data_IF_211302446104
#
_entry.id   IF_211302446104
#
_cell.length_a   1.000
_cell.length_b   1.000
_cell.length_c   1.000
_cell.angle_alpha   90.00
_cell.angle_beta   90.00
_cell.angle_gamma   90.00
#
_symmetry.space_group_name_H-M   'P 1'
#
loop_
_entity.id
_entity.type
_entity.pdbx_description
1 polymer ?
#
# COMPACT_ATOMS: atom_id res chain seq x y z
N UNK A 1 24.27 -39.62 6.14
CA UNK A 1 25.62 -39.51 4.71
C UNK A 1 25.72 -37.87 4.30
N UNK A 2 26.23 -37.73 5.49
CA UNK A 2 26.94 -36.33 4.30
C UNK A 2 27.90 -36.24 3.44
N UNK A 3 27.71 -35.64 2.08
CA UNK A 3 28.45 -35.31 1.02
C UNK A 3 29.30 -34.04 1.01
N UNK A 4 30.81 -34.23 1.05
CA UNK A 4 31.34 -32.87 0.55
C UNK A 4 30.65 -31.94 -0.26
N UNK A 5 29.53 -32.00 -0.87
CA UNK A 5 28.52 -31.21 -1.64
C UNK A 5 27.44 -29.97 -0.55
N UNK A 6 27.42 -31.46 0.52
CA UNK A 6 26.44 -30.37 1.64
C UNK A 6 26.79 -29.05 2.01
N UNK A 7 28.18 -28.82 2.43
CA UNK A 7 28.86 -28.05 3.35
C UNK A 7 29.19 -27.03 2.36
N UNK A 8 29.59 -27.12 1.00
CA UNK A 8 29.57 -26.22 -0.14
C UNK A 8 28.52 -25.16 -0.49
N UNK A 9 27.42 -25.92 -0.39
CA UNK A 9 26.03 -25.22 -0.57
C UNK A 9 25.36 -24.35 0.56
N UNK A 10 25.77 -24.74 1.60
CA UNK A 10 25.46 -24.10 3.32
C UNK A 10 26.57 -22.88 2.98
N UNK A 11 27.68 -23.42 3.22
CA UNK A 11 28.59 -21.70 2.91
C UNK A 11 28.07 -21.12 2.18
N UNK A 12 27.88 -21.27 0.91
CA UNK A 12 27.70 -20.02 -0.39
C UNK A 12 26.63 -19.56 0.21
N UNK A 13 25.62 -19.99 0.50
CA UNK A 13 23.96 -19.35 1.02
C UNK A 13 23.96 -18.69 2.06
N UNK A 14 25.12 -18.77 3.19
CA UNK A 14 25.25 -18.09 4.10
C UNK A 14 26.01 -16.92 3.63
N UNK A 15 26.96 -17.19 2.32
CA UNK A 15 27.63 -16.08 2.32
C UNK A 15 26.96 -15.13 1.31
N UNK A 16 26.00 -15.74 0.33
CA UNK A 16 25.27 -14.80 -0.40
C UNK A 16 24.17 -14.29 0.04
N UNK A 17 23.53 -14.50 1.48
CA UNK A 17 22.54 -14.32 2.70
C UNK A 17 23.20 -12.60 3.13
N UNK A 18 24.74 -13.36 3.52
CA UNK A 18 25.41 -12.21 4.37
C UNK A 18 25.64 -10.85 3.62
N UNK A 19 25.96 -11.38 2.16
CA UNK A 19 26.10 -10.21 1.03
C UNK A 19 24.91 -9.36 0.80
N UNK A 20 23.75 -10.58 0.60
CA UNK A 20 22.27 -9.82 0.23
C UNK A 20 22.44 -8.94 1.80
N UNK A 21 22.25 -9.35 2.65
CA UNK A 21 21.74 -8.74 4.27
C UNK A 21 23.24 -7.16 4.33
N UNK A 22 24.01 -7.71 3.50
CA UNK A 22 25.31 -6.22 3.77
C UNK A 22 24.72 -5.38 2.84
N UNK A 23 24.29 -5.82 1.92
CA UNK A 23 23.75 -4.43 0.38
C UNK A 23 22.75 -4.05 0.85
N UNK A 24 21.47 -5.21 1.53
CA UNK A 24 20.59 -4.24 1.68
C UNK A 24 20.72 -3.49 3.20
N UNK A 25 21.68 -3.98 3.81
CA UNK A 25 21.89 -2.42 5.00
C UNK A 25 22.69 -1.28 4.87
N UNK A 26 23.41 -1.55 3.22
CA UNK A 26 24.47 -0.23 3.36
C UNK A 26 23.26 0.64 2.16
N UNK A 27 21.85 0.60 1.84
CA UNK A 27 21.55 1.15 1.26
C UNK A 27 20.18 1.66 2.09
N UNK A 28 19.81 1.19 2.95
CA UNK A 28 18.70 1.75 3.62
C UNK A 28 18.90 3.13 4.48
N UNK A 29 18.87 3.93 3.90
CA UNK A 29 18.29 5.33 4.59
C UNK A 29 17.32 5.13 5.88
N UNK A 30 18.14 5.17 6.98
CA UNK A 30 17.38 5.38 8.16
C UNK A 30 16.57 6.26 8.83
N UNK A 31 15.49 6.17 8.55
CA UNK A 31 14.31 7.15 8.36
C UNK A 31 14.38 6.95 10.30
N UNK A 32 14.39 8.52 10.87
CA UNK A 32 14.12 8.27 11.97
C UNK A 32 12.51 9.30 12.37
N UNK A 33 11.45 7.54 13.01
CA UNK A 33 10.36 8.02 12.76
C UNK A 33 9.61 7.96 14.19
N UNK A 34 8.67 8.55 14.70
CA UNK A 34 8.51 8.46 15.77
C UNK A 34 6.76 7.38 16.44
N UNK A 35 6.87 6.71 16.79
CA UNK A 35 5.66 5.79 16.80
C UNK A 35 4.65 6.82 17.03
N UNK A 36 3.20 5.91 16.75
CA UNK A 36 1.85 6.90 16.66
C UNK A 36 1.55 7.73 17.73
N UNK A 37 2.08 6.41 18.98
CA UNK A 37 1.58 6.81 20.12
C UNK A 37 2.24 8.33 20.78
N UNK A 38 3.48 8.32 20.59
CA UNK A 38 4.21 9.56 20.41
C UNK A 38 3.80 11.08 19.94
N UNK A 39 2.64 10.89 18.92
CA UNK A 39 2.21 12.03 18.03
C UNK A 39 1.52 12.99 18.92
N UNK A 40 1.25 12.88 20.13
CA UNK A 40 0.32 13.89 20.72
C UNK A 40 -0.93 13.66 20.58
N UNK A 41 -1.61 13.04 19.64
CA UNK A 41 -2.93 12.40 19.11
C UNK A 41 -3.54 11.64 20.39
N UNK A 42 -5.00 11.82 20.24
CA UNK A 42 -5.78 10.71 21.03
C UNK A 42 -5.63 9.63 20.27
N UNK A 43 -4.80 8.36 21.14
CA UNK A 43 -4.57 6.93 20.66
C UNK A 43 -6.25 5.48 21.11
N UNK A 44 -6.83 6.17 19.99
CA UNK A 44 -8.11 5.29 19.87
C UNK A 44 -7.58 4.18 19.12
N UNK A 45 -8.10 3.03 19.19
CA UNK A 45 -7.49 2.18 18.30
C UNK A 45 -8.52 1.39 17.76
N UNK A 46 -8.53 1.27 16.15
CA UNK A 46 -7.56 1.84 15.26
C UNK A 46 -8.05 3.63 15.10
N UNK A 47 -6.33 3.91 14.92
CA UNK A 47 -6.65 6.06 14.85
C UNK A 47 -7.34 5.76 13.82
N UNK A 48 -8.50 7.04 13.78
CA UNK A 48 -9.37 6.95 12.98
C UNK A 48 -8.93 8.33 12.70
N UNK A 49 -8.97 8.92 10.99
CA UNK A 49 -9.03 9.81 10.54
C UNK A 49 -10.57 10.12 9.34
N UNK A 50 -11.47 10.97 10.14
CA UNK A 50 -12.48 10.89 9.44
C UNK A 50 -13.23 12.43 9.09
N UNK A 51 -14.34 12.60 8.02
CA UNK A 51 -14.53 13.40 7.41
C UNK A 51 -14.99 14.43 6.09
N UNK A 52 -15.21 14.89 5.86
CA UNK A 52 -15.73 15.03 4.13
C UNK A 52 -14.72 15.06 3.19
N UNK A 53 -14.68 14.59 2.01
CA UNK A 53 -13.70 14.39 1.06
C UNK A 53 -13.84 16.03 0.48
N UNK A 54 -14.60 17.05 0.55
CA UNK A 54 -14.25 18.58 0.32
C UNK A 54 -14.66 18.92 1.87
N UNK A 55 -14.11 20.55 2.36
CA UNK A 55 -15.07 21.16 2.82
C UNK A 55 -16.04 22.13 1.73
N UNK A 56 -16.80 22.29 1.64
CA UNK A 56 -18.11 22.63 0.67
C UNK A 56 -18.74 24.38 1.09
N UNK A 57 -19.15 24.26 2.09
CA UNK A 57 -19.42 25.60 2.59
C UNK A 57 -19.47 25.10 4.50
N UNK A 58 -19.87 26.39 5.31
CA UNK A 58 -19.56 26.25 6.87
C UNK A 58 -20.49 25.66 7.39
N UNK A 59 -21.63 25.42 6.98
CA UNK A 59 -22.62 24.88 7.37
C UNK A 59 -22.48 23.10 7.26
N UNK A 60 -22.09 22.79 5.93
CA UNK A 60 -21.92 21.47 6.04
C UNK A 60 -20.55 21.12 6.25
N UNK A 61 -19.39 21.65 7.02
CA UNK A 61 -18.91 21.69 7.90
C UNK A 61 -18.84 21.13 9.04
N UNK A 62 -19.73 22.49 9.55
CA UNK A 62 -20.10 22.55 10.92
C UNK A 62 -21.01 21.06 11.50
N UNK A 63 -21.79 21.11 10.42
CA UNK A 63 -22.83 19.90 10.38
C UNK A 63 -22.28 18.24 10.42
N UNK A 64 -21.18 17.91 9.80
CA UNK A 64 -20.36 17.42 9.33
C UNK A 64 -19.54 16.81 10.78
N UNK A 65 -19.00 17.85 10.97
CA UNK A 65 -18.05 17.53 12.37
C UNK A 65 -19.22 17.29 13.58
N UNK A 66 -20.29 18.01 13.69
CA UNK A 66 -20.75 17.70 15.19
C UNK A 66 -21.10 16.57 15.16
N UNK A 67 -21.86 15.70 13.92
CA UNK A 67 -21.89 14.81 13.81
C UNK A 67 -21.08 13.60 14.18
N UNK A 68 -19.86 13.49 13.71
CA UNK A 68 -18.50 12.70 14.00
C UNK A 68 -18.27 13.27 15.43
N UNK A 69 -18.19 14.48 16.35
CA UNK A 69 -18.07 14.69 17.35
C UNK A 69 -18.77 13.69 18.39
N UNK A 70 -20.40 13.73 18.10
CA UNK A 70 -20.93 12.97 18.75
C UNK A 70 -20.64 11.22 19.10
N UNK A 71 -20.19 11.11 17.87
CA UNK A 71 -19.95 9.72 17.39
C UNK A 71 -18.35 9.25 18.04
N UNK A 72 -17.88 10.63 18.37
CA UNK A 72 -16.26 10.24 19.65
C UNK A 72 -15.10 10.11 18.31
N UNK A 73 -15.33 10.62 17.55
CA UNK A 73 -13.82 10.99 16.19
C UNK A 73 -13.95 12.22 16.43
N UNK A 74 -12.45 12.61 16.74
CA UNK A 74 -12.19 13.73 17.55
C UNK A 74 -10.61 13.86 16.38
N UNK A 75 -9.91 13.23 15.23
CA UNK A 75 -9.19 13.50 14.40
C UNK A 75 -10.28 13.93 12.91
N UNK A 76 -10.59 15.06 12.12
CA UNK A 76 -11.00 15.11 11.53
C UNK A 76 -10.33 15.57 10.58
N UNK A 77 -10.78 15.29 9.16
CA UNK A 77 -9.69 15.00 7.86
C UNK A 77 -11.39 16.51 7.14
N UNK A 78 -10.13 16.84 6.01
CA UNK A 78 -11.12 17.68 5.17
C UNK A 78 -10.32 18.34 3.62
N UNK A 79 -10.93 18.11 2.37
CA UNK A 79 -10.20 18.45 1.59
C UNK A 79 -10.36 20.05 1.35
N UNK A 80 -9.43 21.08 1.03
CA UNK A 80 -9.24 22.07 0.84
C UNK A 80 -9.09 22.48 -0.28
N UNK A 81 -7.85 22.19 -1.10
CA UNK A 81 -7.49 21.76 -2.56
C UNK A 81 -7.82 20.29 -2.67
N UNK A 82 -7.89 20.43 -3.96
CA UNK A 82 -7.98 19.26 -4.88
C UNK A 82 -6.76 18.93 -6.31
N UNK A 83 -6.62 18.61 -6.61
CA UNK A 83 -5.80 18.42 -7.72
C UNK A 83 -6.46 17.55 -8.22
N UNK A 84 -6.72 17.95 -9.54
CA UNK A 84 -7.47 16.95 -10.44
C UNK A 84 -7.24 17.00 -11.50
N UNK A 85 -7.26 15.53 -12.41
CA UNK A 85 -7.04 15.29 -13.70
C UNK A 85 -7.42 16.23 -14.66
N UNK A 86 -8.98 16.35 -14.65
CA UNK A 86 -9.51 16.98 -15.77
C UNK A 86 -9.58 18.84 -15.36
N UNK A 87 -9.55 19.61 -16.23
CA UNK A 87 -9.65 21.06 -16.06
C UNK A 87 -11.43 20.96 -15.84
N UNK A 88 -11.78 22.21 -15.27
CA UNK A 88 -13.53 22.08 -15.14
C UNK A 88 -14.13 21.38 -13.78
N UNK A 89 -13.25 20.88 -13.25
CA UNK A 89 -13.98 19.78 -12.20
C UNK A 89 -13.91 20.63 -10.47
N UNK A 90 -14.43 20.21 -9.92
CA UNK A 90 -14.43 20.69 -8.57
C UNK A 90 -12.98 21.03 -7.74
N UNK A 91 -12.34 21.78 -8.07
CA UNK A 91 -10.82 22.29 -7.10
C UNK A 91 -11.29 22.35 -5.36
N UNK A 92 -11.92 22.15 -4.92
CA UNK A 92 -12.05 22.95 -3.70
C UNK A 92 -12.04 24.25 -3.31
N UNK A 93 -12.41 24.50 -2.43
CA UNK A 93 -13.24 26.08 -1.85
C UNK A 93 -11.90 26.69 -1.46
N UNK A 94 -10.67 26.07 -1.50
CA UNK A 94 -9.81 26.47 -1.31
C UNK A 94 -9.43 27.37 0.22
N UNK A 95 -8.35 28.18 0.05
CA UNK A 95 -8.03 29.06 1.50
C UNK A 95 -9.38 29.56 2.57
N UNK A 96 -10.09 29.73 1.52
CA UNK A 96 -11.72 30.64 2.45
C UNK A 96 -11.99 29.35 2.96
N UNK A 97 -12.21 28.31 3.24
CA UNK A 97 -12.22 26.82 3.69
C UNK A 97 -11.10 26.95 5.15
N UNK A 98 -9.96 27.80 4.99
CA UNK A 98 -9.66 27.83 6.35
C UNK A 98 -10.02 28.05 7.75
N UNK A 99 -10.89 29.57 7.35
CA UNK A 99 -11.03 29.88 8.58
C UNK A 99 -12.55 29.26 8.90
N UNK A 100 -13.16 28.99 8.66
CA UNK A 100 -14.03 27.85 8.81
C UNK A 100 -13.48 27.17 9.21
N UNK A 101 -12.73 25.91 9.27
CA UNK A 101 -12.21 25.21 9.86
C UNK A 101 -11.51 24.97 11.32
N UNK A 102 -10.79 26.72 11.59
CA UNK A 102 -10.73 27.09 12.62
C UNK A 102 -11.84 27.07 13.54
N UNK A 103 -12.53 27.87 13.51
CA UNK A 103 -13.98 28.24 14.17
C UNK A 103 -14.65 26.68 14.66
N UNK A 104 -14.88 25.66 13.77
CA UNK A 104 -14.88 24.52 13.80
C UNK A 104 -13.96 23.35 14.54
N UNK A 105 -12.93 23.75 14.75
CA UNK A 105 -12.00 23.27 15.63
C UNK A 105 -12.07 23.95 16.66
N UNK A 106 -12.04 25.00 17.21
CA UNK A 106 -12.05 25.95 18.72
C UNK A 106 -13.96 25.54 18.96
N UNK A 107 -14.77 25.39 18.34
CA UNK A 107 -16.66 25.18 18.88
C UNK A 107 -16.55 23.59 19.15
N UNK A 108 -15.63 23.05 18.61
CA UNK A 108 -15.53 21.20 18.72
C UNK A 108 -14.71 20.63 20.09
N UNK A 109 -13.74 20.91 20.18
CA UNK A 109 -12.35 20.81 20.40
C UNK A 109 -11.37 20.03 19.86
N UNK A 110 -11.83 19.56 18.24
CA UNK A 110 -11.11 18.50 17.95
C UNK A 110 -9.58 19.28 16.92
N UNK A 111 -8.94 18.37 16.39
CA UNK A 111 -7.87 18.38 15.69
C UNK A 111 -8.58 18.01 14.05
N UNK A 112 -7.86 18.37 13.49
CA UNK A 112 -7.71 18.57 11.66
C UNK A 112 -6.99 18.50 10.71
N UNK A 113 -6.73 17.53 10.06
CA UNK A 113 -6.08 17.07 8.66
C UNK A 113 -6.35 17.48 7.29
N UNK A 114 -5.42 18.02 7.01
CA UNK A 114 -5.83 18.30 5.54
C UNK A 114 -4.70 18.13 3.97
N UNK A 115 -5.10 17.70 2.92
CA UNK A 115 -4.21 17.79 2.47
C UNK A 115 -3.41 18.95 1.35
N UNK A 116 -2.01 18.60 1.46
CA UNK A 116 -1.25 20.11 1.06
C UNK A 116 -0.84 19.43 -0.74
N UNK A 117 -0.46 20.27 -1.20
CA UNK A 117 0.46 19.84 -2.40
C UNK A 117 1.04 21.29 -3.11
N UNK A 118 1.41 22.05 -2.51
CA UNK A 118 2.19 22.91 -2.51
C UNK A 118 2.75 23.62 -1.61
N UNK A 119 3.69 24.29 -1.01
CA UNK A 119 4.53 25.48 -0.45
C UNK A 119 3.52 26.24 0.20
N UNK A 120 2.83 26.84 -0.26
CA UNK A 120 1.72 27.67 -0.58
C UNK A 120 0.38 27.18 0.64
N UNK A 121 0.43 25.90 0.37
CA UNK A 121 -0.67 24.99 1.07
C UNK A 121 -0.26 24.68 2.33
N UNK A 122 0.87 24.76 2.46
CA UNK A 122 2.03 23.89 4.17
C UNK A 122 1.95 25.71 4.76
N UNK A 123 1.96 26.79 4.12
CA UNK A 123 2.25 27.94 5.10
C UNK A 123 0.90 28.66 5.28
N UNK A 124 -0.23 28.28 4.11
CA UNK A 124 -1.88 28.58 4.70
C UNK A 124 -2.30 27.57 5.90
N UNK A 125 -1.91 25.93 5.90
CA UNK A 125 -2.37 25.15 6.69
C UNK A 125 -2.13 25.82 7.88
N UNK A 126 -0.58 26.05 8.30
CA UNK A 126 0.05 26.13 9.43
C UNK A 126 0.03 27.72 10.40
N UNK A 127 -0.18 28.44 9.24
CA UNK A 127 -0.84 29.78 9.59
C UNK A 127 -2.47 29.71 10.17
N UNK A 128 -3.38 28.76 10.14
CA UNK A 128 -4.46 28.52 10.38
C UNK A 128 -4.63 27.22 11.69
N UNK A 129 -3.17 27.09 11.70
CA UNK A 129 -3.63 26.00 13.10
C UNK A 129 -4.07 24.93 12.82
N UNK A 130 -3.60 24.48 11.43
CA UNK A 130 -3.72 22.56 11.14
C UNK A 130 -3.43 21.76 11.97
N UNK A 131 -3.85 20.95 12.06
CA UNK A 131 -2.77 19.86 13.23
C UNK A 131 -1.96 18.79 12.71
N UNK A 132 -2.57 18.22 11.38
CA UNK A 132 -1.63 17.28 10.92
C UNK A 132 -1.59 17.35 8.78
N UNK A 133 -1.10 17.13 8.27
CA UNK A 133 -0.90 17.65 6.57
C UNK A 133 -0.96 16.11 6.09
N UNK A 134 -1.25 16.06 5.11
CA UNK A 134 -0.90 14.89 4.16
C UNK A 134 -0.37 15.33 2.89
N UNK A 135 0.67 14.80 2.15
CA UNK A 135 1.03 14.59 0.90
C UNK A 135 -0.01 13.88 0.15
N UNK A 136 -0.84 14.47 -0.74
CA UNK A 136 -1.51 13.64 -1.84
C UNK A 136 -1.14 12.90 -2.80
N UNK A 137 -1.90 11.80 -3.15
CA UNK A 137 -0.90 10.58 -4.32
C UNK A 137 -0.69 11.63 -5.26
N UNK A 138 -1.28 12.17 -6.03
CA UNK A 138 -0.99 12.84 -7.34
C UNK A 138 0.47 13.79 -7.11
N UNK A 139 0.74 14.43 -6.08
CA UNK A 139 1.92 15.17 -5.66
C UNK A 139 2.92 14.11 -5.12
N UNK A 140 2.56 13.09 -4.80
CA UNK A 140 3.77 11.71 -4.45
C UNK A 140 4.15 11.13 -5.81
N UNK A 141 3.87 11.37 -6.98
CA UNK A 141 4.25 11.18 -7.73
C UNK A 141 5.42 12.26 -8.41
N UNK A 142 5.74 13.17 -7.93
CA UNK A 142 6.48 14.40 -8.32
C UNK A 142 7.64 14.48 -7.31
N UNK A 143 8.78 14.08 -7.37
CA UNK A 143 9.68 14.47 -6.65
C UNK A 143 10.08 15.63 -6.41
N UNK A 144 10.12 16.61 -7.40
CA UNK A 144 10.03 17.65 -7.25
C UNK A 144 8.99 18.88 -6.46
N UNK A 145 7.99 18.33 -6.66
CA UNK A 145 6.72 18.89 -5.94
C UNK A 145 7.01 18.58 -4.63
N UNK A 146 7.20 17.40 -3.85
CA UNK A 146 7.47 16.56 -2.51
C UNK A 146 8.57 17.64 -2.11
N UNK A 147 9.73 17.99 -3.01
CA UNK A 147 11.23 18.42 -2.54
C UNK A 147 10.34 19.69 -2.30
N UNK A 148 9.69 20.48 -2.43
CA UNK A 148 9.23 22.26 -2.45
C UNK A 148 7.98 21.45 -1.02
N UNK A 149 7.44 20.93 -0.73
CA UNK A 149 6.41 20.65 0.62
C UNK A 149 7.26 20.43 1.55
N UNK A 150 8.67 19.58 1.13
CA UNK A 150 9.68 19.19 2.41
C UNK A 150 10.40 20.47 2.95
N UNK A 151 10.89 21.58 2.05
CA UNK A 151 11.34 22.45 2.27
C UNK A 151 10.79 23.33 3.05
N UNK A 152 9.11 23.32 3.02
CA UNK A 152 8.53 24.39 3.22
C UNK A 152 8.43 23.82 4.99
N UNK A 153 8.44 22.68 5.26
CA UNK A 153 8.34 21.55 6.25
C UNK A 153 9.30 21.92 7.14
N UNK A 154 10.64 22.44 7.62
CA UNK A 154 11.83 22.78 7.62
C UNK A 154 11.28 23.83 8.92
N UNK A 155 11.92 22.94 9.83
CA UNK A 155 12.05 23.28 11.41
C UNK A 155 10.45 23.65 11.87
N UNK A 156 9.49 22.73 11.14
CA UNK A 156 8.26 22.52 11.65
C UNK A 156 7.60 21.38 12.55
N UNK A 157 7.21 21.30 13.67
CA UNK A 157 6.42 20.42 14.27
C UNK A 157 4.51 20.07 14.12
N UNK A 158 5.04 19.42 13.28
CA UNK A 158 3.46 18.99 12.64
C UNK A 158 4.04 17.48 11.99
N UNK A 159 2.36 17.13 12.59
CA UNK A 159 2.29 15.44 11.64
C UNK A 159 2.32 15.03 10.29
N UNK A 160 3.13 14.63 9.53
CA UNK A 160 3.09 14.37 8.25
C UNK A 160 2.74 12.81 7.64
N UNK A 161 1.57 13.22 6.66
CA UNK A 161 1.60 11.47 6.15
C UNK A 161 1.67 11.83 4.43
N UNK A 162 1.93 10.91 3.87
CA UNK A 162 2.48 10.41 2.73
C UNK A 162 1.59 9.44 2.37
N UNK A 163 0.36 10.14 1.14
CA UNK A 163 -0.25 8.82 0.63
C UNK A 163 0.77 7.98 -0.72
N UNK A 164 0.51 7.09 -0.62
CA UNK A 164 1.51 6.30 -2.16
C UNK A 164 0.74 6.77 -3.54
N UNK A 165 2.02 7.15 -4.44
CA UNK A 165 1.93 7.39 -5.56
C UNK A 165 0.56 6.80 -6.26
N UNK A 166 -0.26 7.43 -7.21
CA UNK A 166 -1.13 6.75 -8.19
C UNK A 166 -0.82 5.41 -9.00
N UNK A 167 0.89 5.33 -9.38
CA UNK A 167 1.27 4.04 -10.07
C UNK A 167 1.67 2.99 -8.62
N UNK A 168 1.82 1.94 -8.62
CA UNK A 168 2.22 0.82 -7.96
C UNK A 168 3.68 1.09 -8.07
N UNK A 169 4.68 2.12 -7.66
CA UNK A 169 6.13 2.69 -7.12
C UNK A 169 6.27 2.18 -5.95
N UNK A 170 6.69 1.58 -4.97
CA UNK A 170 7.26 1.63 -3.97
C UNK A 170 8.43 2.70 -3.47
N UNK A 171 9.27 2.67 -4.73
CA UNK A 171 10.60 2.98 -4.52
C UNK A 171 10.17 4.89 -4.31
N UNK A 172 9.36 5.37 -5.50
CA UNK A 172 8.47 6.78 -5.50
C UNK A 172 8.07 7.36 -4.26
N UNK A 173 7.03 5.94 -3.69
CA UNK A 173 6.55 6.18 -2.10
C UNK A 173 8.04 6.38 -1.45
N UNK A 174 8.86 5.64 -1.28
CA UNK A 174 10.12 5.79 0.28
C UNK A 174 10.56 6.75 -0.28
N UNK A 175 10.49 7.41 -1.69
CA UNK A 175 11.62 8.54 -1.66
C UNK A 175 10.74 10.08 -1.15
N UNK A 176 9.59 9.96 -1.88
CA UNK A 176 8.66 11.28 -0.84
C UNK A 176 8.90 10.86 0.93
N UNK A 177 8.68 9.81 1.28
CA UNK A 177 8.47 9.83 2.84
C UNK A 177 10.40 10.11 3.57
N UNK A 178 10.82 9.69 2.51
CA UNK A 178 12.76 10.25 3.21
C UNK A 178 12.90 11.74 2.92
N UNK A 179 12.18 12.53 1.67
CA UNK A 179 12.25 13.91 1.42
C UNK A 179 11.37 14.30 2.80
N UNK A 180 10.87 14.32 3.06
CA UNK A 180 9.90 14.83 4.37
C UNK A 180 10.70 14.44 5.81
N UNK A 181 11.43 13.10 5.88
CA UNK A 181 11.73 13.08 7.10
C UNK A 181 13.26 13.31 7.09
N UNK A 182 14.21 13.61 6.07
CA UNK A 182 14.90 14.90 6.12
C UNK A 182 14.84 16.12 6.26
N UNK A 183 13.33 16.49 5.87
CA UNK A 183 13.50 17.82 6.55
C UNK A 183 13.15 18.53 7.79
N UNK A 184 13.22 17.36 8.65
CA UNK A 184 13.16 17.02 9.89
C UNK A 184 11.50 16.21 10.50
N UNK A 185 11.08 16.41 10.19
CA UNK A 185 9.67 15.62 9.89
C UNK A 185 10.30 14.34 10.57
N UNK A 186 9.76 13.82 12.08
CA UNK A 186 9.77 12.72 12.48
C UNK A 186 8.43 12.51 13.03
N UNK A 187 7.59 12.83 13.20
CA UNK A 187 5.64 12.76 12.91
C UNK A 187 5.43 12.03 11.69
N UNK A 188 5.90 10.81 11.42
CA UNK A 188 6.03 10.71 9.93
C UNK A 188 5.12 9.18 9.52
N UNK A 189 3.86 9.78 8.92
CA UNK A 189 3.34 7.92 8.49
C UNK A 189 2.88 7.96 7.05
N UNK A 190 2.54 6.77 6.60
CA UNK A 190 1.78 6.66 5.07
C UNK A 190 0.87 6.33 5.22
N UNK A 191 0.03 6.65 3.66
CA UNK A 191 -1.61 6.76 3.46
C UNK A 191 -1.59 5.34 2.35
N UNK A 192 -1.97 3.91 2.48
CA UNK A 192 -2.41 3.31 1.50
C UNK A 192 -3.67 3.90 1.24
N UNK A 193 -4.22 4.28 -0.71
CA UNK A 193 -5.24 4.53 -0.97
C UNK A 193 -5.31 3.88 -1.83
N UNK A 194 -4.65 2.33 -2.27
CA UNK A 194 -4.62 1.70 -3.29
C UNK A 194 -4.05 2.05 -5.05
N UNK A 195 -4.02 1.94 -5.88
CA UNK A 195 -3.07 2.17 -7.20
C UNK A 195 -3.66 1.52 -8.26
N UNK A 196 -3.79 2.80 -9.37
CA UNK A 196 -4.06 2.89 -10.55
C UNK A 196 -3.76 1.60 -11.20
N UNK A 197 -5.18 0.92 -11.82
CA UNK A 197 -5.19 -0.03 -12.71
C UNK A 197 -5.57 -0.30 -14.09
N UNK A 198 -4.97 -0.50 -15.47
CA UNK A 198 -5.54 -0.85 -16.58
C UNK A 198 -7.15 -1.98 -16.59
N UNK A 199 -7.02 -2.74 -15.88
CA UNK A 199 -7.70 -3.90 -15.95
C UNK A 199 -9.15 -3.44 -14.77
N UNK A 200 -10.38 -3.62 -15.24
CA UNK A 200 -11.47 -3.38 -14.65
C UNK A 200 -11.55 -4.14 -13.46
N UNK A 201 -11.75 -3.57 -12.56
CA UNK A 201 -11.80 -4.11 -11.04
C UNK A 201 -13.48 -3.86 -10.66
N UNK A 202 -12.89 -4.44 -9.13
CA UNK A 202 -14.70 -4.14 -8.46
C UNK A 202 -13.84 -2.54 -7.29
N UNK A 203 -12.84 -2.72 -7.69
CA UNK A 203 -12.25 -1.28 -6.85
C UNK A 203 -11.75 -0.30 -7.85
N UNK A 204 -12.07 0.82 -7.15
CA UNK A 204 -11.76 2.16 -8.04
C UNK A 204 -9.88 2.20 -7.94
N UNK A 205 -9.80 1.74 -7.09
CA UNK A 205 -7.87 1.65 -6.87
C UNK A 205 -7.56 0.33 -6.26
N UNK A 206 -6.80 -0.72 -7.18
CA UNK A 206 -6.54 -1.96 -6.38
C UNK A 206 -5.77 -1.80 -5.35
N UNK A 207 -6.21 -2.63 -4.06
CA UNK A 207 -5.25 -2.55 -3.15
C UNK A 207 -3.78 -2.63 -3.33
N UNK A 208 -3.59 -3.70 -4.10
CA UNK A 208 -2.13 -4.46 -4.23
C UNK A 208 -1.15 -4.51 -2.83
N UNK A 209 -1.80 -5.07 -1.72
CA UNK A 209 -1.87 -4.82 -0.66
C UNK A 209 0.25 -5.01 -0.37
N UNK A 210 1.08 -6.24 -1.29
CA UNK A 210 2.12 -6.79 -1.52
C UNK A 210 2.79 -5.02 -1.01
N UNK A 211 2.67 -4.44 -1.88
CA UNK A 211 3.25 -2.74 -1.75
C UNK A 211 3.64 -2.21 -0.22
N UNK A 212 2.15 -1.74 0.05
CA UNK A 212 2.23 -1.26 1.56
C UNK A 212 2.86 -2.26 2.91
N UNK A 213 2.90 -3.48 2.93
CA UNK A 213 3.18 -4.74 3.37
C UNK A 213 4.99 -4.97 3.36
N UNK A 214 5.22 -4.18 2.04
CA UNK A 214 6.92 -4.66 1.64
C UNK A 214 7.39 -3.04 2.57
N UNK A 215 6.63 -1.83 2.14
CA UNK A 215 7.16 -0.71 3.34
C UNK A 215 7.24 -0.87 4.48
N UNK A 216 6.22 -1.57 5.14
CA UNK A 216 6.50 -1.43 6.59
C UNK A 216 7.17 -2.87 6.55
N UNK A 217 7.68 -3.80 6.35
CA UNK A 217 8.56 -4.41 6.13
C UNK A 217 10.18 -3.99 5.84
N UNK A 218 10.13 -2.54 5.25
CA UNK A 218 11.32 -1.98 4.86
C UNK A 218 11.50 -1.10 6.64
N UNK A 219 10.45 -0.61 6.65
CA UNK A 219 10.16 0.81 7.74
C UNK A 219 9.41 -0.08 8.75
N UNK A 220 9.56 -1.36 9.55
CA UNK A 220 9.00 -1.54 10.66
C UNK A 220 8.08 -0.61 11.95
N UNK A 221 8.74 0.93 11.75
CA UNK A 221 7.90 1.64 12.74
C UNK A 221 7.13 2.35 12.13
N UNK A 222 7.15 2.81 11.04
CA UNK A 222 6.05 3.72 10.13
C UNK A 222 4.65 3.35 10.48
N UNK A 223 4.07 4.61 10.85
CA UNK A 223 2.81 4.56 10.84
C UNK A 223 2.09 4.23 9.75
N UNK A 224 1.21 2.92 9.78
CA UNK A 224 0.67 2.74 7.95
C UNK A 224 -0.90 2.68 8.43
N UNK A 225 -1.58 3.61 7.58
CA UNK A 225 -2.77 4.84 7.34
C UNK A 225 -3.87 3.65 6.08
N UNK A 226 -4.51 2.99 6.39
CA UNK A 226 -5.23 2.61 5.33
C UNK A 226 -6.72 3.88 4.86
N UNK A 227 -6.89 4.11 3.97
CA UNK A 227 -8.02 5.06 2.68
C UNK A 227 -9.30 4.28 2.34
N UNK A 228 -9.97 3.34 2.84
CA UNK A 228 -10.77 2.51 2.00
C UNK A 228 -11.85 3.08 1.45
N UNK A 229 -12.13 4.30 1.72
CA UNK A 229 -12.88 5.19 0.61
C UNK A 229 -12.27 5.33 -0.64
N UNK A 230 -10.87 5.72 -0.85
CA UNK A 230 -10.08 5.80 -1.88
C UNK A 230 -9.79 4.24 -3.31
N UNK A 231 -9.79 3.50 -1.76
CA UNK A 231 -9.48 1.66 -2.76
C UNK A 231 -10.87 1.63 -3.06
N UNK A 232 -12.35 1.41 -2.62
CA UNK A 232 -13.41 0.80 -3.04
C UNK A 232 -14.12 1.93 -4.22
N UNK A 233 -14.11 3.25 -3.59
CA UNK A 233 -14.79 3.95 -4.65
C UNK A 233 -16.52 4.41 -4.50
N UNK A 234 -16.70 3.02 -3.49
CA UNK A 234 -18.12 2.80 -3.27
C UNK A 234 -18.45 2.35 -1.45
N UNK A 235 -19.50 2.40 -1.53
CA UNK A 235 -19.95 2.80 0.38
C UNK A 235 -19.85 1.25 0.73
N UNK A 236 -20.23 0.11 -0.13
CA UNK A 236 -21.13 -1.34 0.52
C UNK A 236 -19.24 -1.96 0.20
N UNK A 237 -18.21 -1.40 -0.33
CA UNK A 237 -16.99 -2.18 -0.24
C UNK A 237 -16.04 -1.71 0.97
N UNK A 238 -16.35 -0.39 1.62
CA UNK A 238 -15.48 0.23 2.60
C UNK A 238 -15.53 -0.66 3.71
N UNK A 239 -16.59 -1.07 4.43
CA UNK A 239 -16.49 -2.50 5.47
C UNK A 239 -15.11 -3.42 5.54
N UNK A 240 -15.27 -3.98 4.36
CA UNK A 240 -14.74 -5.00 3.79
C UNK A 240 -12.87 -4.86 3.45
N UNK A 241 -12.74 -3.72 3.29
CA UNK A 241 -11.41 -2.86 2.76
C UNK A 241 -10.38 -2.60 4.13
N UNK A 242 -11.53 -1.88 4.94
CA UNK A 242 -11.25 -1.75 6.29
C UNK A 242 -11.22 -2.58 7.26
N UNK A 243 -11.62 -3.80 7.19
CA UNK A 243 -11.26 -5.13 7.82
C UNK A 243 -10.05 -5.66 7.69
N UNK A 244 -9.79 -5.48 6.17
CA UNK A 244 -9.15 -6.44 5.71
C UNK A 244 -7.42 -5.92 5.75
N UNK A 245 -7.36 -4.26 5.84
CA UNK A 245 -6.89 -3.71 6.82
C UNK A 245 -5.72 -3.20 7.62
N UNK A 246 -6.91 -3.83 8.80
CA UNK A 246 -6.63 -4.24 10.04
C UNK A 246 -6.34 -5.88 10.28
N UNK A 247 -6.99 -6.43 9.52
CA UNK A 247 -6.02 -7.65 9.50
C UNK A 247 -4.55 -8.11 9.11
N UNK A 248 -4.38 -6.98 8.10
CA UNK A 248 -3.22 -7.06 7.91
C UNK A 248 -1.93 -5.86 8.67
N UNK A 249 -2.65 -5.59 9.69
CA UNK A 249 -1.68 -4.99 11.06
C UNK A 249 -1.69 -3.18 10.82
N UNK A 250 -2.75 -2.68 9.91
CA UNK A 250 -2.69 -1.17 9.73
C UNK A 250 -2.61 -0.20 11.39
N UNK A 251 -2.24 0.59 11.08
CA UNK A 251 -2.28 1.22 12.67
C UNK A 251 -3.73 2.07 12.71
N UNK A 252 -4.28 2.54 11.55
CA UNK A 252 -5.48 3.26 11.32
C UNK A 252 -6.08 3.08 9.68
N UNK A 253 -7.45 3.92 10.24
CA UNK A 253 -8.22 4.09 8.97
C UNK A 253 -8.19 5.60 8.56
N UNK A 254 -7.83 6.23 7.04
CA UNK A 254 -8.52 7.32 6.84
C UNK A 254 -10.33 7.31 5.87
N UNK A 255 -11.06 7.95 6.55
CA UNK A 255 -12.39 7.31 6.18
C UNK A 255 -13.19 8.79 5.28
N UNK A 256 -13.98 8.36 4.73
CA UNK A 256 -14.99 10.11 3.60
C UNK A 256 -15.98 9.86 4.59
N UNK A 257 -16.14 10.51 4.95
CA UNK A 257 -17.57 10.91 5.65
C UNK A 257 -18.64 12.38 5.49
N UNK A 258 -19.46 12.50 5.59
CA UNK A 258 -20.03 13.67 5.16
C UNK A 258 -21.69 13.37 5.69
N UNK A 259 -22.13 14.75 5.82
CA UNK A 259 -23.67 14.72 6.47
C UNK A 259 -24.47 14.32 5.62
N UNK A 260 -24.85 14.87 4.17
CA UNK A 260 -25.67 14.18 3.05
C UNK A 260 -24.46 14.30 1.99
N UNK A 261 -24.01 12.34 1.87
CA UNK A 261 -22.65 12.14 0.74
C UNK A 261 -23.65 11.83 -0.66
N UNK A 262 -24.73 11.84 -0.70
CA UNK A 262 -25.46 12.43 -2.00
C UNK A 262 -25.75 13.88 -2.81
N UNK A 263 -25.64 14.56 -2.00
CA UNK A 263 -25.49 15.96 -2.41
C UNK A 263 -23.63 16.44 -2.16
N UNK A 264 -22.81 16.16 -2.32
CA UNK A 264 -21.73 16.17 -1.82
C UNK A 264 -21.11 16.28 -3.13
N UNK A 265 -20.11 17.67 -3.17
CA UNK A 265 -19.36 18.59 -4.88
C UNK A 265 -18.79 17.22 -4.91
N UNK A 266 -18.31 16.57 -4.42
CA UNK A 266 -17.01 15.81 -4.78
C UNK A 266 -17.46 14.09 -4.46
N UNK A 267 -16.56 13.06 -4.83
CA UNK A 267 -16.91 11.36 -4.49
C UNK A 267 -17.90 11.30 -3.57
N UNK A 268 -18.88 11.61 -4.16
CA UNK A 268 -20.57 11.35 -3.57
C UNK A 268 -20.13 10.10 -2.84
N UNK A 269 -20.21 8.90 -4.18
CA UNK A 269 -20.14 7.63 -3.95
C UNK A 269 -19.86 6.80 -2.80
N UNK A 270 -18.51 7.14 -2.32
CA UNK A 270 -17.54 7.00 -1.26
C UNK A 270 -17.84 7.44 -0.21
N UNK A 271 -18.26 8.36 0.18
CA UNK A 271 -18.55 8.86 1.45
C UNK A 271 -19.42 8.28 2.15
N UNK A 272 -19.22 8.36 3.38
CA UNK A 272 -20.67 7.51 4.81
C UNK A 272 -20.97 8.64 5.48
N UNK A 273 -22.14 8.38 6.13
CA UNK A 273 -22.91 9.37 6.73
C UNK A 273 -22.39 9.00 8.16
N UNK A 274 -22.07 10.05 8.74
CA UNK A 274 -21.37 9.95 10.17
C UNK A 274 -22.24 8.65 11.26
N UNK A 275 -22.96 8.06 11.19
CA UNK A 275 -23.89 7.40 11.88
C UNK A 275 -23.55 5.84 11.51
N UNK A 276 -23.45 5.95 10.23
CA UNK A 276 -23.03 4.75 8.99
C UNK A 276 -21.17 4.34 9.76
N UNK A 277 -20.50 5.29 10.01
CA UNK A 277 -19.47 5.38 10.02
C UNK A 277 -19.06 4.90 11.18
N UNK A 278 -19.31 5.23 12.33
CA UNK A 278 -19.77 4.90 13.71
C UNK A 278 -20.22 3.44 13.49
N UNK A 279 -21.35 3.19 13.25
CA UNK A 279 -21.39 1.65 12.74
C UNK A 279 -20.68 0.71 12.54
N UNK A 280 -19.87 1.13 11.03
CA UNK A 280 -18.84 0.49 10.96
C UNK A 280 -17.38 -0.18 11.67
N UNK A 281 -17.23 1.07 12.56
CA UNK A 281 -15.91 1.00 13.27
C UNK A 281 -16.51 0.04 14.56
N UNK A 282 -17.38 0.22 15.18
CA UNK A 282 -18.25 -0.45 16.27
C UNK A 282 -18.00 -1.96 15.42
N UNK A 283 -18.34 -2.27 14.51
CA UNK A 283 -17.87 -3.84 14.13
C UNK A 283 -16.64 -3.90 13.37
N UNK A 284 -15.61 -3.11 13.22
CA UNK A 284 -14.56 -3.50 12.95
C UNK A 284 -13.86 -4.53 14.16
N UNK A 285 -12.52 -5.28 14.03
CA UNK A 285 -11.73 -6.20 14.84
C UNK A 285 -10.43 -5.62 14.59
N UNK A 286 -9.93 -5.59 15.91
CA UNK A 286 -8.27 -4.78 15.82
C UNK A 286 -7.77 -6.40 16.04
N UNK A 287 -6.65 -6.58 15.45
CA UNK A 287 -5.95 -7.72 15.38
C UNK A 287 -4.41 -7.82 16.55
N UNK A 288 -4.12 -8.22 17.55
CA UNK A 288 -3.05 -8.49 18.42
C UNK A 288 -2.19 -9.06 17.63
N UNK A 289 -0.51 -8.12 17.10
CA UNK A 289 0.99 -8.67 16.80
C UNK A 289 1.14 -9.55 17.28
N UNK A 290 1.03 -9.84 18.75
CA UNK A 290 1.02 -11.20 18.99
C UNK A 290 0.17 -11.52 20.17
N UNK A 291 0.13 -13.05 20.53
CA UNK A 291 -0.73 -13.08 22.20
C UNK A 291 0.35 -13.61 22.93
N UNK A 292 0.21 -13.60 24.33
CA UNK A 292 1.19 -14.64 25.24
C UNK A 292 0.46 -15.79 25.48
N UNK A 293 0.08 -16.57 24.43
CA UNK A 293 -0.42 -17.57 24.78
C UNK A 293 0.49 -19.24 24.28
N UNK A 294 1.64 -19.61 25.04
CA UNK A 294 3.01 -20.47 24.31
C UNK A 294 2.18 -21.67 23.42
N UNK A 295 0.85 -21.66 23.59
CA UNK A 295 0.24 -23.56 23.01
C UNK A 295 -0.30 -22.51 21.49
N UNK A 296 -0.78 -21.42 21.52
CA UNK A 296 -1.18 -20.75 20.36
C UNK A 296 0.06 -20.38 19.29
N UNK A 297 1.01 -19.99 20.03
CA UNK A 297 2.58 -19.75 19.40
C UNK A 297 3.03 -21.25 18.78
N UNK A 298 3.53 -22.44 19.79
CA UNK A 298 3.82 -23.71 19.40
C UNK A 298 2.19 -24.49 18.40
N UNK A 299 1.39 -24.11 18.45
CA UNK A 299 0.64 -24.84 17.25
C UNK A 299 1.00 -24.10 15.88
N UNK A 300 1.08 -22.87 15.86
CA UNK A 300 0.81 -22.05 15.05
C UNK A 300 2.39 -22.41 13.75
N UNK A 301 3.55 -22.49 15.10
CA UNK A 301 4.84 -22.70 14.47
C UNK A 301 5.01 -24.38 14.02
N UNK A 302 4.29 -24.99 14.62
CA UNK A 302 4.34 -26.42 13.81
C UNK A 302 3.14 -26.32 12.08
N UNK A 303 2.58 -25.22 11.96
CA UNK A 303 1.59 -25.46 11.24
C UNK A 303 2.74 -24.84 10.02
N UNK A 304 3.51 -23.60 10.27
CA UNK A 304 4.65 -23.24 9.00
C UNK A 304 5.74 -24.06 8.87
N UNK A 305 6.30 -24.84 10.01
CA UNK A 305 7.16 -25.93 9.53
C UNK A 305 6.37 -26.56 8.66
N UNK A 306 5.13 -27.26 8.72
CA UNK A 306 4.25 -27.60 7.85
C UNK A 306 4.53 -26.97 6.33
N UNK A 307 3.73 -25.97 6.57
CA UNK A 307 4.02 -25.21 5.18
C UNK A 307 5.95 -24.99 4.47
N UNK A 308 6.82 -25.22 5.18
CA UNK A 308 8.32 -24.54 4.77
C UNK A 308 7.99 -25.93 4.01
N UNK A 309 7.77 -27.12 4.64
CA UNK A 309 8.31 -28.19 3.87
C UNK A 309 7.10 -28.34 2.43
N UNK A 310 6.25 -28.17 2.82
CA UNK A 310 5.05 -27.84 0.87
C UNK A 310 5.85 -27.17 0.24
N UNK A 311 6.30 -25.76 0.46
CA UNK A 311 7.08 -24.80 -0.41
C UNK A 311 8.31 -25.61 -0.68
N UNK A 312 9.39 -25.80 -0.40
CA UNK A 312 10.11 -27.09 -0.58
C UNK A 312 9.81 -28.24 -1.94
N UNK A 313 8.93 -29.07 -1.73
CA UNK A 313 8.17 -29.69 -2.72
C UNK A 313 7.97 -29.16 -3.88
N UNK A 314 7.35 -27.60 -3.28
CA UNK A 314 6.54 -26.55 -4.99
C UNK A 314 8.13 -26.48 -5.18
N UNK A 315 8.74 -26.03 -5.05
CA UNK A 315 10.75 -25.59 -5.46
C UNK A 315 11.09 -26.80 -6.09
N UNK A 316 11.17 -27.71 -5.58
CA UNK A 316 11.46 -29.30 -6.08
C UNK A 316 10.90 -29.44 -7.63
N UNK A 317 9.54 -29.39 -7.36
CA UNK A 317 8.79 -29.42 -8.72
C UNK A 317 8.95 -28.44 -9.85
N UNK A 318 8.97 -26.97 -9.22
CA UNK A 318 9.43 -26.14 -10.56
C UNK A 318 10.71 -26.71 -11.22
N UNK A 319 12.31 -26.95 -9.95
CA UNK A 319 13.50 -27.30 -10.70
C UNK A 319 12.97 -28.62 -11.50
N UNK A 320 12.44 -29.49 -11.18
CA UNK A 320 12.16 -30.83 -12.16
C UNK A 320 11.65 -29.98 -13.63
N UNK A 321 10.84 -29.14 -13.53
CA UNK A 321 9.86 -28.95 -14.41
C UNK A 321 10.69 -28.06 -15.26
N UNK A 322 11.94 -27.41 -14.74
CA UNK A 322 12.64 -26.08 -15.53
C UNK A 322 13.92 -27.02 -16.15
N UNK A 323 14.69 -28.26 -15.45
CA UNK A 323 15.68 -29.37 -16.49
C UNK A 323 14.74 -29.68 -17.48
N UNK A 324 13.13 -30.16 -17.45
CA UNK A 324 12.37 -30.67 -18.75
C UNK A 324 12.21 -29.51 -19.49
N UNK A 325 12.09 -28.20 -19.26
CA UNK A 325 12.08 -26.99 -20.49
C UNK A 325 13.60 -27.03 -21.03
N UNK A 326 14.78 -26.93 -20.65
CA UNK A 326 15.88 -26.85 -20.94
C UNK A 326 16.04 -28.03 -22.06
N UNK A 327 15.64 -28.99 -21.99
CA UNK A 327 15.48 -30.27 -22.79
C UNK A 327 15.15 -30.34 -23.93
N UNK A 328 13.57 -29.53 -23.71
CA UNK A 328 12.96 -29.27 -24.83
C UNK A 328 13.29 -28.06 -25.48
N UNK A 329 14.49 -27.08 -25.12
CA UNK A 329 14.80 -25.97 -25.39
C UNK A 329 16.10 -26.40 -26.47
N UNK A 330 16.81 -27.67 -26.23
CA UNK A 330 18.05 -28.23 -26.83
C UNK A 330 17.33 -29.09 -27.94
N UNK A 331 16.11 -29.79 -27.89
CA UNK A 331 15.45 -30.45 -28.63
C UNK A 331 15.14 -29.77 -30.05
N UNK A 332 14.32 -28.40 -29.56
CA UNK A 332 14.16 -27.01 -30.75
C UNK A 332 15.27 -26.73 -31.12
N UNK A 333 16.03 -26.63 -30.82
CA UNK A 333 17.38 -26.05 -31.13
C UNK A 333 18.08 -26.52 -32.27
N UNK A 334 18.33 -28.03 -31.81
CA UNK A 334 18.24 -28.81 -32.79
C UNK A 334 17.71 -28.97 -33.81
N UNK A 335 16.33 -29.21 -33.93
CA UNK A 335 15.36 -29.09 -35.12
C UNK A 335 15.38 -28.26 -35.64
N UNK A 336 15.52 -26.69 -35.28
CA UNK A 336 15.42 -25.42 -35.87
C UNK A 336 13.68 -24.87 -35.84
N UNK A 337 13.18 -25.34 -34.18
CA UNK A 337 12.08 -24.89 -34.26
C UNK A 337 11.68 -23.86 -33.47
N UNK A 338 11.22 -23.04 -33.24
CA UNK A 338 10.42 -21.66 -32.61
C UNK A 338 10.29 -21.97 -31.20
N UNK A 339 11.06 -21.36 -30.38
CA UNK A 339 10.44 -21.25 -28.71
C UNK A 339 8.95 -21.62 -28.69
N UNK A 340 8.59 -20.24 -29.17
CA UNK A 340 6.90 -20.13 -28.63
C UNK A 340 6.06 -21.02 -29.31
N UNK A 341 5.27 -22.06 -28.63
CA UNK A 341 4.35 -22.80 -29.72
C UNK A 341 2.70 -22.64 -29.14
N UNK A 342 2.03 -21.95 -29.96
CA UNK A 342 1.15 -21.38 -29.93
C UNK A 342 -0.34 -22.28 -29.25
N UNK A 343 -0.08 -23.58 -29.71
CA UNK A 343 -1.27 -24.25 -29.72
C UNK A 343 -0.89 -25.00 -27.79
N UNK A 344 0.75 -25.51 -27.60
CA UNK A 344 0.73 -25.93 -26.47
C UNK A 344 0.32 -24.89 -25.28
N UNK A 345 0.89 -22.99 -25.99
CA UNK A 345 0.58 -22.10 -24.60
C UNK A 345 -0.91 -22.12 -24.34
N UNK A 346 -2.53 -22.55 -25.69
CA UNK A 346 -3.54 -22.46 -25.40
C UNK A 346 -3.56 -23.87 -24.50
N UNK A 347 -3.55 -24.82 -24.70
CA UNK A 347 -3.30 -26.17 -23.92
C UNK A 347 -3.00 -26.07 -22.71
N UNK A 348 -2.16 -25.10 -22.29
CA UNK A 348 -1.39 -24.69 -20.96
C UNK A 348 -2.74 -24.01 -19.74
N UNK A 349 -3.00 -23.12 -20.40
CA UNK A 349 -4.08 -22.00 -20.29
C UNK A 349 -5.34 -22.54 -19.99
N UNK A 350 -5.86 -23.58 -20.71
CA UNK A 350 -6.88 -24.33 -20.78
C UNK A 350 -6.89 -25.32 -19.18
N UNK A 351 -6.50 -26.08 -19.31
CA UNK A 351 -5.64 -27.11 -18.75
C UNK A 351 -5.37 -27.16 -17.15
N UNK A 352 -4.76 -26.06 -16.93
CA UNK A 352 -4.25 -26.16 -15.71
C UNK A 352 -5.46 -25.38 -14.48
N UNK A 353 -6.08 -24.06 -14.81
CA UNK A 353 -7.26 -24.10 -13.72
C UNK A 353 -7.88 -25.25 -13.90
N UNK A 354 -8.73 -25.96 -14.64
CA UNK A 354 -9.37 -27.18 -14.59
C UNK A 354 -8.85 -27.87 -13.42
N UNK A 355 -7.63 -28.51 -13.45
CA UNK A 355 -6.76 -28.95 -12.69
C UNK A 355 -7.07 -28.33 -10.93
N UNK A 356 -6.93 -27.10 -10.93
CA UNK A 356 -6.56 -26.29 -9.54
C UNK A 356 -8.21 -26.67 -9.11
N UNK A 357 -9.18 -26.26 -9.85
CA UNK A 357 -10.59 -26.56 -9.44
C UNK A 357 -10.77 -28.27 -9.06
N UNK A 358 -9.91 -28.92 -9.54
CA UNK A 358 -10.21 -30.18 -8.96
C UNK A 358 -9.65 -30.73 -7.18
N UNK A 359 -8.72 -29.93 -7.48
CA UNK A 359 -7.63 -29.63 -6.14
C UNK A 359 -8.18 -28.51 -5.22
N UNK A 360 -8.96 -28.17 -5.62
CA UNK A 360 -9.73 -26.98 -4.75
C UNK A 360 -8.80 -25.30 -4.51
N UNK A 361 -8.07 -25.56 -5.45
CA UNK A 361 -6.91 -23.98 -5.37
C UNK A 361 -7.67 -23.07 -5.99
N UNK A 362 -7.77 -21.87 -6.08
CA UNK A 362 -8.31 -20.57 -6.84
C UNK A 362 -7.40 -21.05 -8.34
N UNK A 363 -8.90 -21.24 -9.25
CA UNK A 363 -8.24 -21.26 -10.65
C UNK A 363 -7.20 -20.19 -11.17
N UNK A 364 -7.93 -18.87 -11.16
CA UNK A 364 -7.05 -17.20 -11.24
C UNK A 364 -5.87 -17.29 -11.17
N UNK A 365 -5.71 -17.55 -9.39
CA UNK A 365 -4.28 -17.42 -9.30
C UNK A 365 -3.37 -18.51 -10.06
N UNK A 366 -3.82 -19.99 -10.17
CA UNK A 366 -2.99 -20.79 -10.72
C UNK A 366 -2.74 -20.16 -12.24
N UNK A 367 -3.64 -19.89 -12.94
CA UNK A 367 -3.30 -19.25 -14.14
C UNK A 367 -2.55 -17.75 -14.65
N UNK A 368 -2.47 -17.26 -13.21
CA UNK A 368 -1.39 -16.02 -13.14
C UNK A 368 -0.27 -16.79 -12.59
N UNK A 369 -0.06 -17.73 -12.19
CA UNK A 369 1.39 -18.44 -11.41
C UNK A 369 1.75 -19.42 -12.65
N UNK A 370 0.61 -19.84 -13.81
CA UNK A 370 1.44 -20.25 -15.00
C UNK A 370 1.99 -19.36 -16.07
N UNK A 371 1.39 -18.19 -16.16
CA UNK A 371 2.34 -17.24 -16.81
C UNK A 371 3.48 -17.10 -16.50
N UNK A 372 3.84 -16.44 -15.33
CA UNK A 372 5.05 -16.11 -14.67
C UNK A 372 6.02 -17.67 -14.91
N UNK A 373 5.65 -18.85 -14.34
CA UNK A 373 6.20 -20.27 -14.97
C UNK A 373 6.39 -20.45 -16.45
N UNK A 374 5.60 -20.08 -17.47
CA UNK A 374 5.78 -19.87 -18.90
C UNK A 374 6.58 -18.67 -19.10
N UNK A 375 6.54 -17.53 -19.09
CA UNK A 375 8.04 -16.68 -18.90
C UNK A 375 8.79 -17.04 -18.84
N UNK A 376 8.96 -17.41 -17.39
CA UNK A 376 10.77 -18.16 -17.29
C UNK A 376 10.98 -19.01 -17.71
N UNK A 377 10.38 -20.30 -18.22
CA UNK A 377 10.67 -21.18 -19.36
C UNK A 377 11.10 -20.66 -20.89
N UNK A 378 10.44 -19.40 -21.35
CA UNK A 378 10.82 -19.07 -22.09
C UNK A 378 12.10 -18.39 -22.08
N UNK A 379 12.61 -17.67 -21.20
CA UNK A 379 13.86 -16.93 -21.16
C UNK A 379 14.89 -18.64 -21.27
N UNK A 380 14.83 -19.65 -19.71
CA UNK A 380 15.43 -20.37 -20.52
C UNK A 380 15.60 -21.42 -21.58
N UNK A 381 14.92 -21.53 -22.24
CA UNK A 381 14.92 -22.21 -23.64
C UNK A 381 16.13 -20.70 -25.02
N UNK A 382 15.40 -19.18 -24.63
CA UNK A 382 16.21 -18.69 -24.94
C UNK A 382 17.80 -17.98 -24.90
N UNK A 383 17.73 -18.64 -23.98
CA UNK A 383 20.05 -18.82 -23.40
C UNK A 383 20.04 -19.72 -24.24
N UNK A 384 19.98 -21.39 -23.91
CA UNK A 384 19.89 -22.43 -25.12
C UNK A 384 20.07 -22.54 -26.61
N UNK A 385 19.39 -21.18 -27.05
CA UNK A 385 19.11 -21.22 -28.09
C UNK A 385 20.30 -20.08 -28.78
N UNK A 386 21.17 -19.82 -27.52
CA UNK A 386 22.12 -18.37 -28.32
C UNK A 386 21.99 -17.53 -28.25
N UNK A 387 20.06 -16.54 -28.58
CA UNK A 387 19.94 -15.71 -28.32
C UNK A 387 19.94 -15.09 -27.02
N UNK A 388 21.01 -14.30 -26.73
CA UNK A 388 20.76 -13.78 -26.09
C UNK A 388 20.74 -11.92 -26.13
N UNK A 389 19.41 -11.56 -26.15
CA UNK A 389 19.18 -10.30 -25.99
C UNK A 389 19.44 -9.71 -25.03
N UNK A 390 20.72 -9.02 -24.57
CA UNK A 390 21.30 -8.20 -23.82
C UNK A 390 21.39 -8.62 -22.53
N UNK A 391 22.66 -9.41 -21.98
CA UNK A 391 22.79 -9.34 -20.85
C UNK A 391 22.93 -7.72 -20.06
N UNK A 392 22.25 -7.39 -19.24
CA UNK A 392 22.50 -6.13 -18.26
C UNK A 392 24.01 -6.39 -18.33
N UNK A 393 24.71 -5.71 -19.28
CA UNK A 393 26.14 -5.35 -18.77
C UNK A 393 26.07 -4.85 -16.79
N UNK A 394 26.82 -5.55 -15.91
CA UNK A 394 27.02 -5.73 -14.56
C UNK A 394 28.23 -4.26 -14.97
N UNK A 395 27.74 -2.92 -14.40
CA UNK A 395 28.58 -1.79 -14.56
C UNK A 395 29.01 -2.08 -13.10
N UNK A 396 30.24 -1.84 -13.12
CA UNK A 396 31.48 -1.36 -11.94
C UNK A 396 30.69 -0.68 -10.56
#
# INVERSE_FOLDING_TARGET
LNGPWDTLFLNNYDKLTGEIQCFISKTRSKLEIKSLKDWGLSPQQPFVIAGPCSVETPEQLDKTVSALVKNGIDMIRGGVWKPRTRPNSFEGVGSIALPWIKEVKEKYGVKFAIEVASPFHVEEALRFGIDMLWVGARSTVNPFTVQEIANSLKGVDVPVLVKNPVNPDLALWIGALERINHAGITRLGAIHRGFSNFNDTVYRNSPTWQIPLELRTRYPQIPLINDPSHISGKRDLIPHIAQMALDLNFDGLIIESHIDPDQAWSDAAQQLKPEALAELIGQLHTRLVSVDNPVFESQLEIIREHIDEVDREILEALSRRMRLVEKAGEYKKMNNVAIFQMERWKKVFETRPEWARALQVNPEFVKELFQLIHTESIKKQEEIMGVAFYSEEKKK
#
